data_IF_877684765408
#
_entry.id   IF_877684765408
#
_cell.length_a   1.000
_cell.length_b   1.000
_cell.length_c   1.000
_cell.angle_alpha   90.00
_cell.angle_beta   90.00
_cell.angle_gamma   90.00
#
_symmetry.space_group_name_H-M   'P 1'
#
loop_
_entity.id
_entity.type
_entity.pdbx_description
1 polymer ?
#
# COMPACT_ATOMS: atom_id res chain seq x y z
N UNK A 1 3.29 12.93 11.56
CA UNK A 1 2.02 12.84 10.35
C UNK A 1 1.41 13.23 10.37
N UNK A 2 0.03 13.27 11.21
CA UNK A 2 -1.03 13.73 11.13
C UNK A 2 -1.15 15.25 11.31
N UNK A 3 -0.15 15.86 11.94
CA UNK A 3 -0.56 17.45 11.81
C UNK A 3 -0.12 18.15 10.47
N UNK A 4 0.80 17.16 9.58
CA UNK A 4 1.52 17.60 8.16
C UNK A 4 0.12 16.77 7.40
N UNK A 5 -0.90 15.99 6.97
CA UNK A 5 -2.13 15.89 6.91
C UNK A 5 -3.14 16.88 7.00
N UNK A 6 -3.19 17.14 8.41
CA UNK A 6 -4.06 18.44 8.45
C UNK A 6 -3.75 19.56 7.98
N UNK A 7 -2.30 20.10 8.13
CA UNK A 7 -1.77 21.40 7.00
C UNK A 7 -1.75 21.33 5.63
N UNK A 8 -2.16 20.12 4.85
CA UNK A 8 -2.07 20.05 3.26
C UNK A 8 -3.43 19.56 3.05
N UNK A 9 -4.53 19.24 4.26
CA UNK A 9 -5.96 18.72 3.60
C UNK A 9 -6.84 18.50 4.61
N UNK A 10 -6.93 19.76 5.37
CA UNK A 10 -7.72 20.02 6.66
C UNK A 10 -8.68 21.44 5.62
N UNK A 11 -8.28 21.63 4.75
CA UNK A 11 -9.23 22.41 3.93
C UNK A 11 -10.55 21.46 2.97
N UNK A 12 -9.83 20.23 2.35
CA UNK A 12 -11.02 19.95 1.50
C UNK A 12 -11.88 19.20 2.43
N UNK A 13 -13.32 18.87 1.13
CA UNK A 13 -13.95 18.19 2.00
C UNK A 13 -14.00 16.59 2.07
N UNK A 14 -12.70 16.11 1.61
CA UNK A 14 -12.58 14.43 1.30
C UNK A 14 -12.17 14.03 3.03
N UNK A 15 -11.13 15.08 3.61
CA UNK A 15 -10.42 14.72 4.34
C UNK A 15 -11.13 15.43 5.52
N UNK A 16 -11.24 14.78 6.82
CA UNK A 16 -11.81 14.68 8.12
C UNK A 16 -10.77 15.06 9.43
N UNK A 17 -10.49 15.93 9.71
CA UNK A 17 -9.44 16.07 10.80
C UNK A 17 -9.30 15.37 11.91
N UNK A 18 -8.69 14.99 12.98
CA UNK A 18 -9.06 14.18 13.99
C UNK A 18 -10.13 15.53 14.62
N UNK A 19 -10.78 14.95 16.23
CA UNK A 19 -11.15 15.74 16.73
C UNK A 19 -10.85 16.51 17.80
N UNK A 20 -9.63 15.79 18.23
CA UNK A 20 -9.19 16.77 19.28
C UNK A 20 -7.23 16.53 18.73
N UNK A 21 -6.54 17.31 19.43
CA UNK A 21 -4.93 17.29 18.94
C UNK A 21 -4.16 16.07 18.95
N UNK A 22 -4.98 15.22 20.28
CA UNK A 22 -4.03 14.11 21.09
C UNK A 22 -4.60 13.11 19.99
N UNK A 23 -5.49 12.47 19.63
CA UNK A 23 -6.67 11.85 18.15
C UNK A 23 -5.25 11.25 17.37
N UNK A 24 -4.92 10.15 17.31
CA UNK A 24 -4.54 9.44 16.13
C UNK A 24 -5.29 9.55 15.02
N UNK A 25 -6.46 9.24 15.17
CA UNK A 25 -7.57 8.97 14.37
C UNK A 25 -7.54 10.13 13.36
N UNK A 26 -7.50 10.27 11.85
CA UNK A 26 -8.43 10.72 10.91
C UNK A 26 -9.50 10.19 9.94
N UNK A 27 -9.86 10.77 9.31
CA UNK A 27 -11.47 10.56 8.53
C UNK A 27 -11.00 10.47 6.62
N UNK A 28 -11.59 9.52 6.16
CA UNK A 28 -11.95 10.04 4.94
C UNK A 28 -12.75 9.50 4.56
N UNK A 29 -13.66 10.40 3.43
CA UNK A 29 -14.80 10.56 2.95
C UNK A 29 -14.30 9.72 1.67
N UNK A 30 -14.56 8.07 1.70
CA UNK A 30 -15.00 7.38 0.46
C UNK A 30 -15.88 7.64 -0.21
N UNK A 31 -16.27 6.93 -1.68
CA UNK A 31 -17.30 6.63 -2.33
C UNK A 31 -18.35 6.22 -0.99
N UNK A 32 -17.93 4.77 -0.79
CA UNK A 32 -19.00 3.75 0.41
C UNK A 32 -19.29 4.18 1.45
N UNK A 33 -18.65 5.85 1.79
CA UNK A 33 -18.95 6.41 3.27
C UNK A 33 -17.38 6.95 3.80
N UNK A 34 -18.18 7.29 5.06
CA UNK A 34 -16.31 7.57 5.91
C UNK A 34 -15.56 6.69 6.29
N UNK A 35 -14.51 6.18 6.05
CA UNK A 35 -13.98 5.84 7.08
C UNK A 35 -12.70 6.29 7.98
N UNK A 36 -12.62 5.86 9.02
CA UNK A 36 -11.64 6.59 10.19
C UNK A 36 -10.43 5.41 10.25
N UNK A 37 -9.52 6.40 9.99
CA UNK A 37 -7.78 5.54 10.09
C UNK A 37 -7.24 5.71 11.32
N UNK A 38 -6.58 4.70 12.21
CA UNK A 38 -5.39 5.03 12.70
C UNK A 38 -4.06 5.31 12.28
N UNK A 39 -3.47 6.35 12.72
CA UNK A 39 -2.36 6.55 12.03
C UNK A 39 -1.49 5.85 12.92
N UNK A 40 -1.45 5.21 14.37
CA UNK A 40 -0.41 4.16 15.15
C UNK A 40 0.05 3.54 14.23
N UNK A 41 2.08 3.75 13.95
CA UNK A 41 2.48 2.93 13.17
C UNK A 41 2.54 2.69 11.41
N UNK A 42 2.00 4.00 10.92
CA UNK A 42 1.50 4.06 9.11
C UNK A 42 2.79 4.36 9.12
N UNK A 43 3.96 4.75 9.61
CA UNK A 43 5.34 5.00 8.97
C UNK A 43 6.25 4.10 8.92
N UNK A 44 6.06 3.19 10.11
CA UNK A 44 6.55 1.99 10.26
C UNK A 44 6.53 1.11 9.42
N UNK A 45 4.96 1.04 9.26
CA UNK A 45 4.34 0.06 8.15
C UNK A 45 4.88 -0.04 6.80
N UNK A 46 4.64 1.81 6.52
CA UNK A 46 5.15 2.03 4.69
C UNK A 46 6.43 2.13 4.74
N UNK A 47 7.41 2.05 5.67
CA UNK A 47 8.85 1.59 5.49
C UNK A 47 9.28 0.58 4.81
N UNK A 48 8.62 -0.44 5.51
CA UNK A 48 8.67 -1.78 5.07
C UNK A 48 10.34 -2.36 5.05
N UNK A 49 10.87 -1.84 6.06
CA UNK A 49 12.12 -2.08 5.92
C UNK A 49 12.11 -3.52 6.52
N UNK A 50 13.21 -4.72 6.49
CA UNK A 50 13.33 -5.72 7.03
C UNK A 50 14.48 -5.47 8.05
N UNK A 51 14.68 -5.97 9.09
CA UNK A 51 16.37 -5.98 9.98
C UNK A 51 17.33 -6.31 8.91
N UNK A 52 18.63 -5.71 8.74
CA UNK A 52 20.17 -5.94 8.62
C UNK A 52 20.08 -7.58 9.06
N UNK A 53 20.19 -7.62 10.32
CA UNK A 53 20.54 -8.51 11.62
C UNK A 53 19.87 -9.74 10.65
N UNK A 54 18.57 -9.71 10.50
CA UNK A 54 17.87 -10.73 9.75
C UNK A 54 18.25 -11.29 8.54
N UNK A 55 18.42 -10.16 7.78
CA UNK A 55 19.27 -10.86 6.35
C UNK A 55 20.21 -11.53 6.43
N UNK A 56 21.12 -10.78 7.37
CA UNK A 56 22.82 -11.81 7.62
C UNK A 56 22.15 -12.99 8.36
N UNK A 57 21.31 -13.10 8.73
CA UNK A 57 20.76 -14.52 9.37
C UNK A 57 20.23 -15.55 8.57
N UNK A 58 19.79 -15.29 7.69
CA UNK A 58 19.33 -15.68 6.75
C UNK A 58 20.45 -16.17 5.38
N UNK A 59 21.42 -15.63 5.48
CA UNK A 59 22.36 -15.85 4.28
C UNK A 59 23.54 -16.69 5.45
N UNK A 60 23.42 -17.00 6.82
CA UNK A 60 24.12 -17.55 7.42
C UNK A 60 23.67 -18.68 7.60
N UNK A 61 22.17 -19.10 7.27
CA UNK A 61 21.18 -20.10 7.51
C UNK A 61 21.70 -21.33 6.41
N UNK A 62 21.53 -22.59 6.87
CA UNK A 62 21.97 -23.58 6.34
C UNK A 62 20.75 -24.43 5.48
N UNK A 63 19.86 -23.05 5.59
CA UNK A 63 18.62 -23.48 5.08
C UNK A 63 18.30 -23.79 3.60
N UNK A 64 18.80 -24.05 2.64
CA UNK A 64 18.22 -23.57 1.38
C UNK A 64 17.18 -22.47 0.63
N UNK A 65 15.66 -23.43 1.26
CA UNK A 65 14.30 -22.95 0.72
C UNK A 65 14.42 -21.32 1.69
N UNK A 66 14.88 -21.16 3.02
CA UNK A 66 14.99 -19.97 3.48
C UNK A 66 16.10 -18.98 2.34
N UNK A 67 17.12 -19.52 2.13
CA UNK A 67 18.11 -18.65 1.22
C UNK A 67 17.21 -18.17 0.00
N UNK A 68 16.64 -19.02 -1.19
CA UNK A 68 15.52 -18.88 -2.05
C UNK A 68 14.40 -17.74 -1.59
N UNK A 69 14.06 -18.29 -0.56
CA UNK A 69 12.95 -17.00 -0.34
C UNK A 69 13.27 -15.73 -0.47
N UNK A 70 14.36 -15.39 0.32
CA UNK A 70 15.48 -13.85 0.46
C UNK A 70 16.08 -13.39 -0.52
N UNK A 71 16.19 -13.90 -1.70
CA UNK A 71 16.82 -14.21 -2.64
C UNK A 71 17.25 -12.87 -3.09
N UNK A 72 16.24 -11.80 -3.49
CA UNK A 72 16.31 -10.68 -3.76
C UNK A 72 16.31 -10.07 -2.47
N UNK A 73 16.51 -9.75 -1.38
CA UNK A 73 17.02 -9.37 0.01
C UNK A 73 18.50 -9.74 0.01
N UNK A 74 19.31 -10.73 0.11
CA UNK A 74 20.34 -10.88 0.00
C UNK A 74 20.92 -10.53 -1.17
N UNK A 75 20.54 -10.47 -2.52
CA UNK A 75 21.42 -10.18 -3.37
C UNK A 75 21.48 -8.34 -3.67
N UNK A 76 20.67 -7.93 -2.70
CA UNK A 76 20.54 -6.20 -2.57
C UNK A 76 21.83 -5.58 -1.64
N UNK A 77 22.65 -6.75 -0.92
CA UNK A 77 23.65 -6.50 -0.20
C UNK A 77 24.63 -6.38 -1.12
N UNK A 78 25.08 -6.78 -1.86
CA UNK A 78 26.28 -6.78 -2.93
C UNK A 78 27.28 -5.57 -3.39
N UNK A 79 26.41 -4.81 -3.85
CA UNK A 79 26.92 -3.50 -4.42
C UNK A 79 26.28 -2.44 -4.63
N UNK A 80 26.99 -1.02 -4.16
CA UNK A 80 26.45 -0.09 -4.64
C UNK A 80 26.57 0.20 -6.39
N UNK A 81 26.08 0.31 -7.25
CA UNK A 81 25.32 0.76 -8.52
C UNK A 81 26.36 -0.53 -9.26
N UNK A 82 25.45 -1.22 -10.01
CA UNK A 82 25.95 -1.55 -11.19
C UNK A 82 24.54 -2.35 -11.86
N UNK A 83 24.20 -1.95 -13.39
CA UNK A 83 23.16 -1.56 -13.76
C UNK A 83 22.77 -3.45 -14.34
N UNK A 84 21.77 -3.34 -14.35
CA UNK A 84 20.69 -4.46 -15.17
C UNK A 84 21.79 -5.46 -16.05
N UNK A 85 21.31 -7.08 -16.78
CA UNK A 85 19.61 -7.26 -16.74
C UNK A 85 18.88 -8.27 -16.30
N UNK A 86 17.61 -8.34 -16.59
CA UNK A 86 16.63 -9.48 -16.59
C UNK A 86 15.28 -9.13 -15.64
N UNK A 87 14.41 -8.12 -15.84
CA UNK A 87 13.24 -8.49 -16.07
C UNK A 87 12.58 -6.98 -15.84
N UNK A 88 12.08 -6.71 -17.63
CA UNK A 88 11.07 -5.84 -17.80
C UNK A 88 9.82 -5.94 -17.73
N UNK A 89 9.55 -4.62 -16.36
CA UNK A 89 8.29 -3.90 -17.03
C UNK A 89 8.62 -2.83 -16.16
N UNK A 90 8.89 -1.93 -17.03
CA UNK A 90 8.78 0.05 -17.30
C UNK A 90 9.02 0.03 -16.27
N UNK A 91 10.05 0.30 -15.04
CA UNK A 91 10.83 1.61 -14.05
C UNK A 91 10.90 2.72 -15.07
N UNK A 92 10.17 3.55 -15.60
CA UNK A 92 10.38 4.68 -16.09
C UNK A 92 11.12 5.86 -14.74
N UNK A 93 12.46 5.71 -14.95
CA UNK A 93 13.31 6.57 -14.26
C UNK A 93 13.20 8.07 -14.45
N UNK A 94 12.56 8.92 -14.22
CA UNK A 94 12.51 10.42 -14.06
C UNK A 94 13.78 10.12 -12.58
N UNK A 95 14.80 11.06 -13.78
CA UNK A 95 15.64 11.33 -12.91
C UNK A 95 15.21 12.37 -11.91
N UNK A 96 15.84 12.90 -11.19
CA UNK A 96 15.78 14.04 -9.79
C UNK A 96 14.58 13.91 -8.66
N UNK A 97 15.41 12.94 -8.04
CA UNK A 97 15.21 13.43 -6.22
C UNK A 97 16.16 12.16 -5.40
N UNK A 98 16.84 12.73 -4.68
CA UNK A 98 17.76 11.59 -3.68
C UNK A 98 17.02 10.85 -3.35
N UNK A 99 17.93 9.82 -3.85
CA UNK A 99 16.97 7.90 -3.38
C UNK A 99 16.03 7.44 -2.25
N UNK A 100 15.17 8.12 -2.43
CA UNK A 100 14.22 7.34 -0.93
C UNK A 100 14.28 6.41 -1.20
N UNK A 101 14.32 5.64 -0.18
CA UNK A 101 13.85 3.74 -0.25
C UNK A 101 11.95 4.14 -0.63
N UNK A 102 12.00 2.66 -1.35
CA UNK A 102 10.57 2.19 -1.59
C UNK A 102 9.73 1.89 -0.49
N UNK A 103 8.90 2.65 -0.67
CA UNK A 103 8.03 2.28 0.60
C UNK A 103 7.01 1.51 -0.03
N UNK A 104 6.01 0.84 0.93
CA UNK A 104 5.04 -0.15 0.90
C UNK A 104 3.94 0.73 -0.37
N UNK A 105 3.29 1.82 0.35
CA UNK A 105 2.65 2.30 -0.27
C UNK A 105 2.49 2.53 -1.94
N UNK A 106 4.01 3.51 -2.05
CA UNK A 106 4.99 3.76 -2.96
C UNK A 106 4.54 2.36 -4.05
N UNK A 107 5.24 1.08 -3.52
CA UNK A 107 5.11 0.01 -4.54
C UNK A 107 3.87 -0.09 -4.85
N UNK A 108 3.01 -0.38 -3.61
CA UNK A 108 1.15 -0.58 -4.43
C UNK A 108 0.43 0.24 -4.84
N UNK A 109 1.12 1.55 -4.74
CA UNK A 109 0.63 2.45 -5.56
C UNK A 109 0.85 2.33 -7.38
N UNK A 110 2.02 1.96 -7.26
CA UNK A 110 2.47 1.91 -8.88
C UNK A 110 2.51 0.06 -9.75
N UNK A 111 1.60 -0.80 -8.51
CA UNK A 111 1.20 -2.28 -9.16
C UNK A 111 -0.76 -1.81 -9.40
N UNK A 112 -0.97 -0.59 -9.09
CA UNK A 112 -2.28 -0.23 -8.99
C UNK A 112 -2.42 0.70 -10.46
N UNK A 113 -1.49 1.48 -10.29
CA UNK A 113 -1.20 1.84 -11.62
C UNK A 113 -1.19 1.16 -12.85
N UNK A 114 -0.59 -0.05 -12.95
CA UNK A 114 -0.07 -0.63 -13.76
C UNK A 114 -1.65 -1.76 -13.90
N UNK A 115 -1.93 -2.06 -12.91
CA UNK A 115 -3.53 -2.78 -13.29
C UNK A 115 -4.59 -1.84 -14.00
N UNK A 116 -4.66 -0.48 -13.89
CA UNK A 116 -5.50 0.26 -14.17
C UNK A 116 -5.08 0.55 -15.98
N UNK A 117 -3.93 0.71 -15.98
CA UNK A 117 -3.38 1.28 -17.51
C UNK A 117 -4.07 -0.25 -18.39
N UNK A 118 -3.51 -1.30 -17.68
CA UNK A 118 -3.87 -2.46 -18.62
C UNK A 118 -5.85 -2.85 -18.85
N UNK A 119 -6.60 -2.36 -17.31
CA UNK A 119 -8.08 -2.20 -17.66
C UNK A 119 -8.25 -1.21 -18.80
N UNK A 120 -7.70 -0.29 -19.25
CA UNK A 120 -8.26 1.07 -19.43
C UNK A 120 -8.18 1.03 -20.94
N UNK A 121 -7.23 -0.22 -21.84
CA UNK A 121 -7.37 -0.36 -23.11
C UNK A 121 -8.26 -1.30 -23.46
N UNK A 122 -8.86 -2.17 -22.31
CA UNK A 122 -9.60 -3.33 -22.63
C UNK A 122 -10.88 -3.19 -22.49
N UNK A 123 -12.51 -3.44 -23.38
CA UNK A 123 -13.59 -3.40 -23.10
C UNK A 123 -14.09 -3.88 -21.89
N UNK A 124 -14.24 -2.56 -21.03
CA UNK A 124 -14.74 -3.45 -19.32
C UNK A 124 -16.69 -3.91 -19.68
N UNK A 125 -16.80 -5.18 -18.54
CA UNK A 125 -18.03 -5.67 -18.33
C UNK A 125 -18.11 -6.03 -16.77
N UNK A 126 -18.66 -5.08 -16.37
CA UNK A 126 -18.85 -5.13 -14.69
C UNK A 126 -19.84 -5.90 -14.26
N UNK A 127 -19.67 -7.20 -12.95
CA UNK A 127 -20.16 -7.65 -12.58
C UNK A 127 -20.61 -7.12 -10.90
N UNK A 128 -21.55 -6.45 -10.67
CA UNK A 128 -21.47 -5.81 -9.45
C UNK A 128 -22.14 -6.62 -7.88
N UNK A 129 -21.34 -6.96 -7.38
CA UNK A 129 -21.49 -8.16 -5.85
C UNK A 129 -22.49 -7.09 -4.98
N UNK A 130 -23.45 -7.54 -4.35
CA UNK A 130 -23.88 -7.21 -3.17
C UNK A 130 -23.98 -7.77 -2.09
N UNK A 131 -23.67 -7.34 -0.67
CA UNK A 131 -23.92 -7.83 0.21
C UNK A 131 -25.28 -7.44 1.09
N UNK A 132 -25.87 -8.84 1.27
CA UNK A 132 -27.16 -8.76 1.63
C UNK A 132 -27.86 -8.65 3.26
N UNK A 133 -26.32 -8.98 4.01
CA UNK A 133 -26.43 -8.63 5.44
C UNK A 133 -25.00 -8.64 6.00
N UNK A 134 -25.04 -8.06 7.12
CA UNK A 134 -23.78 -8.44 7.68
C UNK A 134 -23.68 -9.65 8.82
N UNK A 135 -25.07 -9.82 8.99
CA UNK A 135 -25.07 -11.37 9.73
C UNK A 135 -24.06 -12.57 9.38
N UNK A 136 -24.13 -12.68 7.90
CA UNK A 136 -23.47 -14.24 7.14
C UNK A 136 -24.81 -14.51 7.16
N UNK A 137 -26.21 -14.82 6.87
CA UNK A 137 -27.37 -15.63 6.67
C UNK A 137 -27.67 -15.31 5.31
N UNK A 138 -28.27 -16.25 5.36
CA UNK A 138 -29.54 -16.35 4.37
C UNK A 138 -30.66 -15.68 4.72
N UNK A 139 -31.45 -15.52 3.24
CA UNK A 139 -32.45 -14.98 3.34
C UNK A 139 -33.00 -13.80 4.14
N UNK A 140 -31.63 -13.08 4.99
CA UNK A 140 -32.15 -11.59 5.54
C UNK A 140 -31.55 -10.49 4.83
N UNK A 141 -32.58 -9.93 4.29
CA UNK A 141 -32.33 -8.74 3.41
C UNK A 141 -32.00 -7.47 4.42
N UNK A 142 -31.33 -6.47 4.24
CA UNK A 142 -31.14 -5.07 5.01
C UNK A 142 -31.42 -4.33 3.51
N UNK A 143 -32.45 -3.68 4.43
CA UNK A 143 -33.37 -2.74 3.32
C UNK A 143 -32.78 -1.66 2.74
N UNK A 144 -31.45 -1.69 3.08
CA UNK A 144 -30.52 0.03 2.52
C UNK A 144 -30.22 -0.97 1.16
N UNK A 145 -30.37 -1.70 0.91
CA UNK A 145 -29.92 -2.14 -0.84
C UNK A 145 -30.61 -1.52 -2.06
N UNK A 146 -31.65 -0.41 -1.65
CA UNK A 146 -31.88 0.26 -3.11
C UNK A 146 -32.79 1.50 -3.12
N UNK A 147 -31.47 2.48 -2.68
CA UNK A 147 -31.50 3.80 -2.86
C UNK A 147 -30.53 4.52 -3.77
#
# INVERSE_FOLDING_TARGET
>A
MINKMNQVHGKGDVYIPPKNNHDTQFGIQHFAGVVHYDSKGFLEKNRDALSTDLIQLVEKSSNKMLKQAFQNELSSNGEIASANPKMTITRQQTVDAKKRAPTLSGQFRQSLDALMKTLTVCQPYFIRCIKPNDFKKPMVGSEVLFN
#
